data_IF_415394173764
#
_entry.id   IF_415394173764
#
_cell.length_a   1.000
_cell.length_b   1.000
_cell.length_c   1.000
_cell.angle_alpha   90.00
_cell.angle_beta   90.00
_cell.angle_gamma   90.00
#
_symmetry.space_group_name_H-M   'P 1'
#
loop_
_entity.id
_entity.type
_entity.pdbx_description
1 polymer ?
#
# COMPACT_ATOMS: atom_id res chain seq x y z
N UNK A 1 -7.16 -33.32 13.64
CA UNK A 1 -5.69 -32.35 12.93
C UNK A 1 -5.53 -32.82 11.68
N UNK A 2 -5.08 -31.38 11.16
CA UNK A 2 -4.89 -31.56 9.45
C UNK A 2 -3.50 -32.51 9.19
N UNK A 3 -3.81 -33.31 8.38
CA UNK A 3 -2.64 -34.22 8.47
C UNK A 3 -1.17 -33.24 7.95
N UNK A 4 -0.31 -32.94 7.98
CA UNK A 4 0.86 -32.56 7.12
C UNK A 4 0.98 -33.04 5.75
N UNK A 5 1.07 -33.98 5.58
CA UNK A 5 1.08 -35.07 4.62
C UNK A 5 0.35 -34.32 3.45
N UNK A 6 -1.43 -33.78 3.57
CA UNK A 6 -1.71 -33.35 2.64
C UNK A 6 -1.22 -31.85 2.27
N UNK A 7 -1.11 -30.85 3.15
CA UNK A 7 -0.27 -29.90 2.84
C UNK A 7 0.96 -30.06 1.52
N UNK A 8 1.73 -30.89 2.00
CA UNK A 8 2.77 -31.18 1.19
C UNK A 8 1.93 -31.30 -0.34
N UNK A 9 1.35 -32.21 -0.16
CA UNK A 9 0.72 -32.87 -1.99
C UNK A 9 -0.17 -31.52 -2.52
N UNK A 10 0.01 -30.04 -1.70
CA UNK A 10 -0.49 -29.21 -2.41
C UNK A 10 0.44 -28.17 -2.66
N UNK A 11 1.88 -28.39 -2.22
CA UNK A 11 2.92 -27.39 -2.70
C UNK A 11 3.06 -27.58 -4.38
N UNK A 12 3.05 -28.32 -5.18
CA UNK A 12 2.73 -28.40 -6.61
C UNK A 12 2.07 -27.84 -7.35
N UNK A 13 0.64 -28.14 -6.75
CA UNK A 13 -0.38 -27.40 -7.38
C UNK A 13 -0.26 -25.83 -7.34
N UNK A 14 -0.18 -25.48 -5.72
CA UNK A 14 0.19 -23.70 -5.83
C UNK A 14 1.59 -23.33 -6.53
N UNK A 15 2.56 -23.95 -6.72
CA UNK A 15 3.42 -23.88 -7.26
C UNK A 15 2.93 -23.76 -8.71
N UNK A 16 2.41 -24.73 -9.52
CA UNK A 16 2.20 -24.32 -11.08
C UNK A 16 0.57 -23.06 -10.80
N UNK A 17 0.35 -22.90 -9.77
CA UNK A 17 -0.67 -21.88 -9.86
C UNK A 17 -0.11 -20.38 -9.94
N UNK A 18 1.30 -20.38 -8.69
CA UNK A 18 2.15 -19.32 -8.57
C UNK A 18 2.77 -18.76 -10.30
N UNK A 19 3.09 -19.81 -10.81
CA UNK A 19 3.69 -19.23 -12.33
C UNK A 19 3.04 -19.03 -13.32
N UNK A 20 1.88 -19.73 -13.45
CA UNK A 20 0.68 -19.38 -14.09
C UNK A 20 -0.06 -17.98 -14.27
N UNK A 21 -0.36 -17.42 -13.00
CA UNK A 21 -0.69 -16.56 -12.36
C UNK A 21 0.36 -15.71 -12.09
N UNK A 22 1.57 -15.77 -12.51
CA UNK A 22 2.84 -15.03 -12.38
C UNK A 22 2.86 -13.48 -11.87
N UNK A 23 1.85 -12.96 -13.30
CA UNK A 23 2.00 -11.55 -13.59
C UNK A 23 0.79 -10.80 -12.50
N UNK A 24 -0.30 -11.09 -12.34
CA UNK A 24 -0.99 -11.19 -10.98
C UNK A 24 -0.67 -10.98 -9.76
N UNK A 25 0.17 -11.97 -9.20
CA UNK A 25 0.83 -12.35 -8.16
C UNK A 25 1.72 -11.66 -7.98
N UNK A 26 2.56 -10.59 -9.39
CA UNK A 26 3.35 -9.97 -9.03
C UNK A 26 2.89 -8.08 -8.67
N UNK A 27 1.45 -8.06 -9.29
CA UNK A 27 0.89 -7.30 -9.12
C UNK A 27 0.07 -6.93 -7.50
N UNK A 28 -0.59 -8.35 -7.07
CA UNK A 28 -0.64 -8.15 -6.34
C UNK A 28 0.05 -8.53 -4.93
N UNK A 29 1.09 -8.57 -5.04
CA UNK A 29 2.14 -8.41 -4.18
C UNK A 29 3.31 -6.96 -4.27
N UNK A 30 3.20 -6.13 -5.05
CA UNK A 30 3.27 -4.81 -5.22
C UNK A 30 2.63 -4.36 -4.66
N UNK A 31 1.19 -4.55 -4.97
CA UNK A 31 -0.13 -3.56 -4.04
C UNK A 31 -0.29 -3.84 -2.57
N UNK A 32 0.01 -5.42 -2.25
CA UNK A 32 -0.68 -5.39 -0.65
C UNK A 32 0.29 -5.57 -0.17
N UNK A 33 1.39 -6.51 -0.07
CA UNK A 33 2.79 -6.96 0.90
C UNK A 33 3.44 -6.36 0.35
N UNK A 34 4.28 -5.67 -0.46
CA UNK A 34 4.99 -4.10 -0.19
C UNK A 34 4.29 -3.57 0.24
N UNK A 35 2.96 -3.35 0.36
CA UNK A 35 2.59 -1.83 1.32
C UNK A 35 2.19 -2.12 2.97
N UNK A 36 1.81 -3.51 3.05
CA UNK A 36 1.97 -4.27 4.27
C UNK A 36 3.18 -4.66 5.07
N UNK A 37 4.50 -4.66 4.85
CA UNK A 37 5.75 -5.18 5.21
C UNK A 37 5.88 -3.33 5.15
N UNK A 38 5.45 -2.55 4.07
CA UNK A 38 6.18 -0.66 4.58
C UNK A 38 5.15 -0.50 5.71
N UNK A 39 3.52 -0.76 6.21
CA UNK A 39 3.08 -0.72 7.19
C UNK A 39 3.67 -1.09 8.52
N UNK A 40 4.00 -2.32 8.29
CA UNK A 40 4.65 -3.23 9.41
C UNK A 40 6.07 -2.49 10.03
N UNK A 41 6.60 -2.22 9.03
CA UNK A 41 8.01 -1.44 9.75
C UNK A 41 8.01 -0.03 10.08
N UNK A 42 6.80 0.90 9.64
CA UNK A 42 7.14 2.61 9.64
C UNK A 42 6.06 2.05 11.03
N UNK A 43 5.29 0.85 11.55
CA UNK A 43 4.49 1.28 12.89
C UNK A 43 3.57 2.42 12.41
N UNK A 44 3.52 2.81 11.18
CA UNK A 44 2.18 4.11 10.93
C UNK A 44 1.77 3.68 9.83
N UNK A 45 -0.20 3.85 10.46
CA UNK A 45 -0.42 4.09 9.28
C UNK A 45 -0.52 5.05 8.16
N UNK A 46 -0.91 4.54 6.85
CA UNK A 46 -0.63 5.60 5.63
C UNK A 46 -0.90 6.52 5.95
N UNK A 47 -1.90 6.80 7.03
CA UNK A 47 -3.02 7.89 6.90
C UNK A 47 -2.05 9.12 7.95
N UNK A 48 -1.62 8.56 9.30
CA UNK A 48 -0.73 9.15 9.89
C UNK A 48 0.97 9.52 9.30
N UNK A 49 1.30 9.10 7.66
CA UNK A 49 2.03 9.54 7.06
C UNK A 49 1.90 10.61 6.51
N UNK A 50 0.77 10.50 6.28
CA UNK A 50 0.29 11.56 5.50
C UNK A 50 0.04 12.55 6.14
N UNK A 51 -0.29 12.30 7.34
CA UNK A 51 -0.82 14.08 8.35
C UNK A 51 0.79 14.42 8.60
N UNK A 52 1.51 13.47 9.02
CA UNK A 52 3.38 13.98 9.04
C UNK A 52 3.35 14.79 8.06
N UNK A 53 3.65 14.61 7.06
CA UNK A 53 4.10 14.96 5.81
C UNK A 53 3.35 16.58 5.30
N UNK A 54 1.99 16.15 5.74
CA UNK A 54 0.87 17.46 5.47
C UNK A 54 1.45 18.52 6.90
N UNK A 55 1.74 18.02 8.42
CA UNK A 55 2.16 18.87 9.51
C UNK A 55 3.63 19.37 9.02
N UNK A 56 4.03 18.88 8.47
CA UNK A 56 6.07 19.16 7.92
C UNK A 56 6.12 20.05 6.75
N UNK A 57 5.39 20.29 5.78
CA UNK A 57 5.74 21.05 4.82
C UNK A 57 4.24 21.32 4.65
N UNK A 58 3.24 22.21 4.73
CA UNK A 58 2.12 22.79 4.59
C UNK A 58 2.19 23.99 5.33
N UNK A 59 1.86 25.03 5.21
CA UNK A 59 1.81 26.58 5.51
C UNK A 59 0.62 26.36 6.55
N UNK A 60 0.16 26.23 7.99
CA UNK A 60 -0.11 26.56 9.06
C UNK A 60 -1.65 27.40 8.72
N UNK A 61 -2.32 27.52 8.56
CA UNK A 61 -3.53 28.61 8.29
C UNK A 61 -4.20 29.17 7.02
N UNK A 62 -3.55 28.44 6.04
CA UNK A 62 -3.90 28.18 4.41
C UNK A 62 -4.43 26.56 4.10
N UNK A 63 -5.32 26.74 3.50
CA UNK A 63 -6.53 25.64 4.02
C UNK A 63 -6.16 25.05 2.33
N UNK A 64 -5.55 26.13 1.40
CA UNK A 64 -4.97 25.77 0.00
C UNK A 64 -3.69 24.52 -0.18
N UNK A 65 -3.22 25.08 0.32
CA UNK A 65 -1.65 25.17 0.65
C UNK A 65 -1.76 23.31 1.30
N UNK A 66 -2.10 23.33 2.39
CA UNK A 66 -2.85 22.19 3.06
C UNK A 66 -2.83 21.10 2.16
N UNK A 67 -3.95 21.18 1.50
CA UNK A 67 -5.01 20.33 0.36
C UNK A 67 -4.11 19.88 -1.05
N UNK A 68 -2.78 20.78 -1.58
CA UNK A 68 -2.07 21.07 -2.54
C UNK A 68 -0.93 20.18 -1.81
N UNK A 69 -0.22 20.77 -0.88
CA UNK A 69 0.59 19.82 0.13
C UNK A 69 0.29 18.07 -0.09
N UNK A 70 -0.85 17.39 0.59
CA UNK A 70 -1.37 16.45 0.40
C UNK A 70 -1.44 15.69 -0.91
N UNK A 71 -2.26 16.46 -1.72
CA UNK A 71 -2.24 15.60 -3.36
C UNK A 71 -0.99 15.72 -3.88
N UNK A 72 -0.14 16.69 -3.53
CA UNK A 72 1.48 16.30 -3.49
C UNK A 72 2.11 14.79 -3.52
N UNK A 73 1.64 14.76 -2.17
CA UNK A 73 2.31 13.84 -1.49
C UNK A 73 1.30 12.26 -2.17
N UNK A 74 0.19 12.55 -1.94
CA UNK A 74 -0.68 11.22 -2.93
C UNK A 74 -0.26 10.97 -3.93
N UNK A 75 0.27 11.82 -5.02
CA UNK A 75 0.62 11.29 -6.20
C UNK A 75 2.35 10.73 -5.93
N UNK A 76 3.35 11.40 -5.30
CA UNK A 76 4.63 10.98 -5.53
C UNK A 76 4.75 9.66 -4.35
N UNK A 77 4.04 9.76 -3.38
CA UNK A 77 4.49 8.36 -2.34
C UNK A 77 3.94 7.40 -1.99
N UNK A 78 2.10 8.29 -1.83
CA UNK A 78 1.44 6.72 -1.60
C UNK A 78 0.32 7.19 -2.23
N UNK A 79 -0.63 6.91 -3.23
CA UNK A 79 -1.94 7.04 -3.65
C UNK A 79 -2.85 6.49 -2.38
N UNK A 80 -3.60 7.85 -1.97
CA UNK A 80 -4.67 7.69 -0.71
C UNK A 80 -5.66 7.86 -2.08
N UNK A 81 -7.12 7.31 -1.64
CA UNK A 81 -8.14 7.42 -2.08
C UNK A 81 -8.83 9.11 -2.13
N UNK A 82 -8.20 9.99 -2.55
CA UNK A 82 -8.47 11.24 -2.17
C UNK A 82 -9.30 11.67 -3.09
N UNK A 83 -10.63 12.74 -3.28
CA UNK A 83 -11.27 13.14 -4.34
C UNK A 83 -10.62 13.82 -5.22
N UNK A 84 -8.83 13.82 -5.37
CA UNK A 84 -8.52 14.71 -6.10
C UNK A 84 -8.39 16.24 -6.30
N UNK A 85 -7.64 16.96 -6.81
CA UNK A 85 -7.74 18.31 -6.83
C UNK A 85 -9.00 18.76 -7.24
N UNK A 86 -9.59 19.61 -6.32
CA UNK A 86 -10.94 20.83 -7.20
C UNK A 86 -10.32 21.17 -8.52
N UNK A 87 -11.50 20.59 -9.25
CA UNK A 87 -11.71 21.14 -10.71
C UNK A 87 -12.18 22.56 -10.65
#
# INVERSE_FOLDING_TARGET
MVSPAIALAFLPFVATLLIRYRHYFLLFYRAVLLRKVRDYLTGLSREERAFRYVLTHAIPGDPLHILETFNQWSYHCEYLSTLGPQK
#
